data_IF_171951893841
#
_entry.id   IF_171951893841
#
_cell.length_a   1.000
_cell.length_b   1.000
_cell.length_c   1.000
_cell.angle_alpha   90.00
_cell.angle_beta   90.00
_cell.angle_gamma   90.00
#
_symmetry.space_group_name_H-M   'P 1'
#
loop_
_entity.id
_entity.type
_entity.pdbx_description
1 polymer ?
#
# COMPACT_ATOMS: atom_id res chain seq x y z
N UNK A 1 -3.20 -26.06 0.73
CA UNK A 1 -2.03 -25.90 1.68
C UNK A 1 -0.85 -25.06 1.39
N UNK A 2 -0.40 -24.76 1.82
CA UNK A 2 1.06 -23.79 2.03
C UNK A 2 2.49 -24.30 2.32
N UNK A 3 3.19 -24.38 1.53
CA UNK A 3 4.80 -25.04 1.71
C UNK A 3 5.70 -23.77 2.26
N UNK A 4 6.45 -24.13 3.69
CA UNK A 4 7.26 -23.44 4.00
C UNK A 4 8.90 -23.83 3.52
N UNK A 5 9.22 -23.16 2.70
CA UNK A 5 10.68 -23.68 1.97
C UNK A 5 12.01 -23.42 2.54
N UNK A 6 13.07 -23.32 2.83
CA UNK A 6 14.20 -23.39 3.19
C UNK A 6 14.85 -22.42 1.61
N UNK A 7 15.46 -21.13 1.86
CA UNK A 7 15.58 -20.47 0.60
C UNK A 7 16.46 -21.51 -0.28
N UNK A 8 17.57 -21.50 0.88
CA UNK A 8 18.64 -22.53 0.15
C UNK A 8 18.75 -23.31 -0.21
N UNK A 9 17.35 -24.18 0.03
CA UNK A 9 17.61 -25.54 -0.62
C UNK A 9 17.33 -25.99 -1.98
N UNK A 10 18.15 -27.18 -2.46
CA UNK A 10 18.72 -27.34 -3.80
C UNK A 10 16.86 -27.09 -4.23
N UNK A 11 17.14 -26.97 -5.99
CA UNK A 11 15.98 -26.86 -6.27
C UNK A 11 15.06 -25.33 -6.45
N UNK A 12 15.54 -24.41 -5.30
CA UNK A 12 14.96 -23.04 -4.87
C UNK A 12 15.86 -22.84 -5.99
N UNK A 13 15.31 -21.25 -6.76
CA UNK A 13 16.34 -19.79 -7.64
C UNK A 13 15.39 -18.58 -7.28
N UNK A 14 15.74 -17.67 -6.77
CA UNK A 14 15.26 -16.29 -6.19
C UNK A 14 15.89 -15.55 -7.57
N UNK A 15 15.06 -15.29 -8.76
CA UNK A 15 15.47 -14.35 -9.87
C UNK A 15 15.41 -12.90 -9.52
N UNK A 16 16.39 -12.18 -9.28
CA UNK A 16 16.47 -10.66 -9.53
C UNK A 16 15.88 -10.27 -11.40
N UNK A 17 14.67 -10.06 -11.16
CA UNK A 17 14.19 -9.84 -12.59
C UNK A 17 12.55 -9.03 -12.33
N UNK A 18 12.79 -8.22 -10.66
CA UNK A 18 11.60 -7.25 -10.60
C UNK A 18 12.02 -6.11 -11.80
N UNK A 19 11.09 -5.55 -12.36
CA UNK A 19 11.62 -4.15 -12.98
C UNK A 19 10.37 -3.13 -12.85
N UNK A 20 9.56 -3.53 -11.90
CA UNK A 20 8.42 -2.22 -11.45
C UNK A 20 9.64 -0.78 -10.94
N UNK A 21 8.43 0.16 -11.69
CA UNK A 21 9.22 1.77 -11.58
C UNK A 21 9.11 2.46 -10.38
N UNK A 22 8.75 1.42 -9.50
CA UNK A 22 8.43 2.18 -7.70
C UNK A 22 8.81 0.83 -6.67
N UNK A 23 9.14 0.76 -5.76
CA UNK A 23 9.29 0.03 -5.26
C UNK A 23 10.73 -1.14 -5.20
N UNK A 24 11.64 -0.44 -6.08
CA UNK A 24 12.47 -1.25 -6.63
C UNK A 24 13.30 -2.03 -6.23
N UNK A 25 13.71 -1.96 -4.86
CA UNK A 25 14.43 -3.14 -3.91
C UNK A 25 13.80 -3.85 -3.39
N UNK A 26 12.28 -4.44 -3.44
CA UNK A 26 11.28 -5.16 -2.52
C UNK A 26 11.96 -6.84 -2.71
N UNK A 27 12.38 -6.82 -3.77
CA UNK A 27 13.08 -8.35 -4.18
C UNK A 27 11.77 -9.16 -4.77
N UNK A 28 10.79 -8.59 -5.20
CA UNK A 28 9.36 -8.88 -5.93
C UNK A 28 9.78 -9.76 -7.11
N UNK A 29 10.70 -10.25 -7.30
CA UNK A 29 11.35 -11.06 -8.67
C UNK A 29 10.66 -12.53 -8.61
N UNK A 30 10.96 -13.49 -9.60
CA UNK A 30 10.62 -14.88 -9.96
C UNK A 30 11.14 -15.62 -9.05
N UNK A 31 10.50 -16.69 -8.12
CA UNK A 31 10.84 -17.67 -7.58
C UNK A 31 10.51 -19.13 -8.16
N UNK A 32 11.84 -19.89 -8.22
CA UNK A 32 11.26 -20.80 -9.10
C UNK A 32 11.64 -22.01 -8.21
N UNK A 33 10.80 -23.33 -8.24
CA UNK A 33 10.84 -23.96 -7.05
C UNK A 33 10.69 -25.46 -8.52
N UNK A 34 11.59 -26.18 -7.96
CA UNK A 34 11.97 -27.18 -9.06
C UNK A 34 12.54 -28.67 -8.21
N UNK A 35 11.79 -29.48 -8.23
CA UNK A 35 11.94 -31.30 -6.97
C UNK A 35 12.39 -31.05 -5.88
N UNK A 36 12.03 -29.58 -5.32
CA UNK A 36 12.34 -29.75 -3.89
C UNK A 36 11.85 -30.26 -2.75
N UNK A 37 12.40 -31.13 -1.96
CA UNK A 37 12.35 -32.18 -1.60
C UNK A 37 11.54 -30.99 0.24
N UNK A 38 10.68 -31.60 0.37
CA UNK A 38 9.91 -30.86 1.58
C UNK A 38 9.31 -31.69 3.12
N UNK A 39 9.31 -31.91 4.19
CA UNK A 39 9.28 -32.64 5.16
C UNK A 39 7.64 -32.26 5.34
N UNK A 40 6.88 -33.47 5.41
CA UNK A 40 5.55 -33.14 6.02
C UNK A 40 5.48 -31.93 7.53
N UNK A 41 6.39 -31.98 8.18
CA UNK A 41 6.32 -30.88 8.77
C UNK A 41 5.95 -29.55 8.27
N UNK A 42 6.70 -29.09 7.03
CA UNK A 42 6.53 -27.67 6.43
C UNK A 42 5.50 -27.36 5.65
N UNK A 43 4.58 -28.64 5.79
CA UNK A 43 3.08 -28.08 5.23
C UNK A 43 2.48 -27.65 5.98
N UNK A 44 1.41 -26.57 5.48
CA UNK A 44 1.00 -26.04 6.66
C UNK A 44 -0.57 -26.28 5.92
N UNK A 45 -1.60 -26.44 7.02
CA UNK A 45 -2.96 -26.81 6.00
C UNK A 45 -3.86 -25.00 5.83
N UNK A 46 -3.94 -25.03 4.53
CA UNK A 46 -4.68 -23.72 4.65
C UNK A 46 -5.82 -22.80 5.28
N UNK A 47 -6.60 -23.70 5.64
CA UNK A 47 -7.82 -23.89 6.85
C UNK A 47 -7.13 -23.34 8.06
N UNK A 48 -6.52 -23.92 8.28
CA UNK A 48 -5.49 -23.55 9.46
C UNK A 48 -4.93 -22.16 9.75
N UNK A 49 -5.21 -21.30 8.88
CA UNK A 49 -4.46 -20.04 8.22
C UNK A 49 -5.73 -18.75 9.53
N UNK A 50 -4.84 -18.09 9.91
CA UNK A 50 -5.54 -16.76 10.35
C UNK A 50 -6.67 -16.41 9.74
N UNK A 51 -7.99 -16.03 10.09
CA UNK A 51 -9.06 -15.60 9.07
C UNK A 51 -8.77 -14.10 8.77
N UNK A 52 -8.06 -13.40 9.53
CA UNK A 52 -7.57 -11.92 9.17
C UNK A 52 -6.55 -11.45 7.91
N UNK A 53 -6.17 -12.75 7.72
CA UNK A 53 -4.67 -12.45 6.52
C UNK A 53 -4.99 -11.61 5.61
N UNK A 54 -5.66 -11.43 5.07
CA UNK A 54 -5.71 -10.20 3.85
C UNK A 54 -6.07 -8.78 4.66
N UNK A 55 -6.47 -8.61 5.80
CA UNK A 55 -6.73 -7.38 6.07
C UNK A 55 -5.32 -6.74 6.81
N UNK A 56 -4.71 -8.19 7.31
CA UNK A 56 -2.93 -7.75 8.21
C UNK A 56 -1.66 -7.67 6.89
N UNK A 57 -1.97 -7.99 5.38
CA UNK A 57 -1.28 -7.67 4.48
C UNK A 57 -1.59 -6.30 4.02
N UNK A 58 -2.95 -6.08 3.92
CA UNK A 58 -3.75 -4.48 3.42
C UNK A 58 -2.96 -3.31 4.18
N UNK A 59 -3.10 -3.53 5.65
CA UNK A 59 -2.84 -2.57 6.55
C UNK A 59 -1.46 -2.44 6.31
N UNK A 60 -0.39 -3.59 6.32
CA UNK A 60 1.09 -3.27 5.49
C UNK A 60 1.41 -2.25 4.40
N UNK A 61 0.31 -2.60 3.49
CA UNK A 61 0.39 -1.45 2.22
C UNK A 61 -0.09 0.15 2.88
N UNK A 62 -1.64 0.05 3.47
CA UNK A 62 -1.57 1.30 3.77
C UNK A 62 -0.51 2.11 4.63
N UNK A 63 0.17 1.28 5.94
CA UNK A 63 1.29 2.15 6.57
C UNK A 63 2.29 2.22 5.41
N UNK A 64 2.54 1.77 4.84
CA UNK A 64 3.73 1.68 3.25
C UNK A 64 3.35 2.87 2.97
N UNK A 65 1.82 3.35 1.86
CA UNK A 65 1.16 5.04 1.88
C UNK A 65 2.04 5.51 2.36
N UNK A 66 1.01 5.82 4.04
CA UNK A 66 0.90 6.77 4.79
C UNK A 66 2.67 7.07 5.14
N UNK A 67 3.78 6.33 5.14
CA UNK A 67 4.96 6.96 5.55
C UNK A 67 5.41 7.26 4.16
N UNK A 68 5.10 6.88 3.03
CA UNK A 68 5.46 7.40 1.43
C UNK A 68 4.76 9.06 1.82
N UNK A 69 3.47 9.28 2.05
CA UNK A 69 2.66 10.66 2.31
C UNK A 69 3.68 11.12 3.17
N UNK A 70 4.19 11.04 4.06
CA UNK A 70 4.67 12.23 5.80
C UNK A 70 6.08 11.82 5.12
N UNK A 71 6.90 11.03 4.46
CA UNK A 71 8.00 11.61 4.14
C UNK A 71 8.33 12.40 2.59
N UNK A 72 6.92 12.23 2.01
CA UNK A 72 7.14 13.29 0.54
C UNK A 72 6.96 14.70 1.08
N UNK A 73 5.88 14.79 2.14
CA UNK A 73 5.55 16.11 2.68
C UNK A 73 6.54 16.48 3.33
N UNK A 74 7.67 16.27 4.37
CA UNK A 74 9.09 16.36 4.85
C UNK A 74 9.93 16.83 3.53
N UNK A 75 10.19 16.06 2.98
CA UNK A 75 10.96 16.41 1.72
C UNK A 75 10.66 17.48 1.14
N UNK A 76 9.78 17.30 0.21
CA UNK A 76 9.21 19.24 -0.07
C UNK A 76 9.41 19.71 0.32
N UNK A 77 8.54 20.56 1.42
CA UNK A 77 9.03 21.52 2.77
C UNK A 77 10.61 21.68 2.88
N UNK A 78 11.81 20.76 2.95
CA UNK A 78 12.88 20.96 3.07
C UNK A 78 13.41 21.73 1.99
N UNK A 79 12.60 21.04 0.62
CA UNK A 79 13.38 21.92 -0.87
C UNK A 79 12.95 23.10 -0.97
N UNK A 80 11.75 23.23 -0.26
CA UNK A 80 11.03 25.22 0.02
C UNK A 80 12.04 25.86 0.67
N UNK A 81 11.93 25.47 1.88
CA UNK A 81 12.72 25.75 2.69
C UNK A 81 14.25 26.31 2.34
N UNK A 82 14.91 25.35 2.03
CA UNK A 82 16.17 26.46 1.39
C UNK A 82 16.25 26.76 0.14
N UNK A 83 14.95 27.02 -0.33
CA UNK A 83 14.82 27.28 -2.10
C UNK A 83 15.32 28.72 -2.48
N UNK A 84 16.31 29.12 -2.77
CA UNK A 84 16.33 30.43 -2.71
C UNK A 84 16.31 31.41 -4.43
N UNK A 85 16.12 30.22 -5.00
CA UNK A 85 15.65 30.76 -6.61
C UNK A 85 14.02 31.05 -6.36
N UNK A 86 13.50 32.42 -7.35
CA UNK A 86 12.14 32.96 -6.42
C UNK A 86 11.42 32.68 -7.89
N UNK A 87 10.51 32.83 -8.06
CA UNK A 87 9.35 32.91 -9.34
C UNK A 87 10.06 34.87 -9.76
N UNK A 88 9.15 35.05 -10.76
CA UNK A 88 9.11 36.44 -10.41
C UNK A 88 7.37 37.04 -10.93
N UNK A 89 6.59 35.98 -10.88
CA UNK A 89 5.30 36.34 -10.65
C UNK A 89 5.25 35.69 -9.58
N UNK A 90 5.72 35.19 -8.23
CA UNK A 90 5.20 34.91 -7.14
C UNK A 90 4.83 35.88 -6.35
N UNK A 91 4.63 35.30 -5.27
CA UNK A 91 3.29 36.40 -4.22
C UNK A 91 4.60 36.59 -2.88
N UNK A 92 5.76 36.07 -3.07
CA UNK A 92 6.53 36.92 -2.00
C UNK A 92 7.98 36.45 -2.15
N UNK A 93 8.47 37.38 -1.82
CA UNK A 93 10.22 37.84 -1.68
C UNK A 93 11.12 36.50 -1.61
N UNK A 94 10.64 34.83 -0.78
CA UNK A 94 11.19 33.47 -0.57
C UNK A 94 9.52 32.79 -1.15
N UNK A 95 10.45 31.79 -2.03
CA UNK A 95 9.33 30.89 -2.02
C UNK A 95 8.53 30.18 -0.95
N UNK A 96 9.48 29.85 0.34
CA UNK A 96 8.90 29.27 1.50
C UNK A 96 7.98 30.32 2.54
N UNK A 97 7.53 31.71 1.75
CA UNK A 97 6.83 32.53 2.02
C UNK A 97 5.44 33.05 0.87
N UNK A 98 5.40 32.44 -0.06
CA UNK A 98 4.70 32.30 -0.89
C UNK A 98 3.09 31.80 -0.44
N UNK A 99 2.73 32.40 -0.30
CA UNK A 99 1.15 31.94 0.31
C UNK A 99 0.41 30.67 -0.91
N UNK A 100 0.36 30.47 -1.97
CA UNK A 100 0.23 29.58 -3.03
C UNK A 100 1.11 28.38 -3.02
N UNK A 101 2.72 28.58 -2.52
CA UNK A 101 3.15 27.65 -2.22
C UNK A 101 3.09 26.73 -0.93
N UNK A 102 2.70 27.63 0.45
CA UNK A 102 2.14 27.05 1.07
C UNK A 102 0.80 26.38 0.91
N UNK A 103 0.06 26.81 0.62
CA UNK A 103 -1.48 26.17 0.32
C UNK A 103 -1.30 25.22 -0.35
N UNK A 104 -0.32 24.37 -1.36
CA UNK A 104 -0.21 23.50 -1.63
C UNK A 104 0.59 22.53 -0.73
N UNK A 105 1.31 22.73 -0.10
CA UNK A 105 2.02 22.04 1.19
C UNK A 105 1.38 21.58 1.72
N UNK A 106 0.52 22.99 2.72
CA UNK A 106 -0.59 22.40 3.49
C UNK A 106 -1.90 21.38 3.05
N UNK A 107 -1.99 21.73 1.75
CA UNK A 107 -3.00 20.51 1.64
C UNK A 107 -2.31 18.99 1.61
N UNK A 108 -1.47 19.06 1.05
CA UNK A 108 -0.68 17.27 0.91
C UNK A 108 -0.46 17.12 2.33
N UNK A 109 -0.05 18.09 3.20
CA UNK A 109 -0.13 17.64 4.72
C UNK A 109 -1.31 17.25 5.58
N UNK A 110 -2.83 17.69 5.15
CA UNK A 110 -3.60 17.11 5.49
C UNK A 110 -3.94 15.91 4.76
N UNK A 111 -3.56 15.53 3.59
CA UNK A 111 -4.40 14.56 3.09
C UNK A 111 -2.92 13.63 3.92
N UNK A 112 -1.66 13.51 4.00
CA UNK A 112 -1.04 12.85 4.83
C UNK A 112 -1.67 12.00 6.27
N UNK A 113 -2.05 13.39 6.84
CA UNK A 113 -2.85 13.49 8.34
C UNK A 113 -3.96 12.18 8.23
N UNK A 114 -4.33 12.54 7.25
CA UNK A 114 -5.75 12.15 7.06
C UNK A 114 -4.94 10.24 6.75
N UNK A 115 -4.75 10.19 5.58
CA UNK A 115 -3.65 8.78 5.42
C UNK A 115 -3.47 8.03 6.76
N UNK A 116 -2.97 8.49 7.92
CA UNK A 116 -2.20 8.15 8.81
C UNK A 116 -3.74 7.80 10.27
N UNK A 117 -4.40 8.74 9.97
CA UNK A 117 -5.95 8.55 10.83
C UNK A 117 -6.71 7.25 10.24
N UNK A 118 -6.52 6.82 8.97
CA UNK A 118 -6.88 5.95 8.39
C UNK A 118 -6.54 4.64 8.80
N UNK A 119 -5.01 4.55 8.23
CA UNK A 119 -3.60 3.63 8.86
C UNK A 119 -4.56 3.27 10.28
N UNK A 120 -4.41 3.90 11.22
CA UNK A 120 -4.35 3.70 12.53
C UNK A 120 -5.28 2.84 13.08
N UNK A 121 -6.99 3.14 12.49
CA UNK A 121 -8.22 2.85 12.72
C UNK A 121 -8.01 1.46 12.13
N UNK A 122 -7.74 1.42 10.75
CA UNK A 122 -7.74 -0.40 10.46
C UNK A 122 -6.85 -0.91 10.90
N UNK A 123 -5.61 -0.09 11.78
CA UNK A 123 -5.16 -1.38 12.66
C UNK A 123 -5.70 -1.71 13.71
N UNK A 124 -6.45 -0.85 14.70
CA UNK A 124 -7.13 -1.05 15.64
C UNK A 124 -8.22 -2.38 15.27
N UNK A 125 -8.90 -2.32 13.90
CA UNK A 125 -10.34 -2.81 13.51
C UNK A 125 -9.39 -4.69 13.50
N UNK A 126 -7.90 -4.47 12.87
CA UNK A 126 -6.97 -5.74 12.73
C UNK A 126 -7.16 -6.30 14.06
N UNK A 127 -6.28 -5.60 14.80
CA UNK A 127 -5.93 -5.84 16.47
C UNK A 127 -6.87 -6.59 17.03
N UNK A 128 -8.71 -6.43 16.66
CA UNK A 128 -9.55 -6.81 17.41
C UNK A 128 -10.09 -8.16 16.49
N UNK A 129 -9.63 -8.24 15.51
CA UNK A 129 -9.52 -9.78 14.47
C UNK A 129 -8.14 -10.50 15.10
N UNK A 130 -7.18 -10.24 15.33
CA UNK A 130 -6.38 -10.47 15.96
C UNK A 130 -6.40 -11.35 17.00
N UNK A 131 -7.25 -10.39 18.42
CA UNK A 131 -7.24 -10.88 19.53
C UNK A 131 -8.38 -11.70 19.93
N UNK A 132 -9.49 -11.82 18.85
CA UNK A 132 -10.83 -12.24 18.64
C UNK A 132 -10.76 -14.16 18.33
N UNK A 133 -9.43 -14.11 17.60
CA UNK A 133 -8.99 -15.34 17.02
C UNK A 133 -8.39 -16.25 17.88
N UNK A 134 -7.76 -16.05 18.97
CA UNK A 134 -7.77 -16.49 20.80
C UNK A 134 -9.17 -16.88 21.40
N UNK A 135 -10.08 -16.08 21.06
CA UNK A 135 -11.26 -16.10 21.97
C UNK A 135 -12.30 -17.49 21.77
N UNK A 136 -12.90 -17.85 22.86
CA UNK A 136 -13.64 -19.25 22.62
C UNK A 136 -15.25 -18.72 21.93
N UNK A 137 -15.12 -17.80 20.81
CA UNK A 137 -16.45 -17.50 19.87
C UNK A 137 -16.20 -17.18 18.92
N UNK A 138 -17.08 -18.04 17.65
CA UNK A 138 -16.72 -18.22 16.17
C UNK A 138 -17.61 -17.21 16.21
N UNK A 139 -18.82 -16.67 16.33
CA UNK A 139 -19.62 -15.19 16.15
C UNK A 139 -18.72 -14.27 16.31
N UNK A 140 -17.93 -14.06 17.21
CA UNK A 140 -17.01 -13.12 17.40
C UNK A 140 -15.68 -12.47 16.47
N UNK A 141 -15.34 -14.07 16.18
CA UNK A 141 -13.95 -13.92 15.55
C UNK A 141 -14.25 -13.32 13.77
N UNK A 142 -15.62 -13.93 13.72
CA UNK A 142 -16.19 -13.67 12.09
C UNK A 142 -16.74 -12.05 12.34
N UNK A 143 -17.15 -11.88 12.77
CA UNK A 143 -17.19 -9.87 13.01
C UNK A 143 -16.18 -9.26 13.06
N UNK A 144 -14.85 -9.63 14.01
CA UNK A 144 -14.09 -8.76 13.64
C UNK A 144 -13.21 -8.96 12.42
N UNK A 145 -13.37 -10.20 12.14
CA UNK A 145 -12.72 -10.77 10.65
C UNK A 145 -13.05 -9.89 9.33
N UNK A 146 -14.93 -9.37 9.13
CA UNK A 146 -15.63 -8.65 8.80
C UNK A 146 -15.14 -7.29 8.61
N UNK A 147 -15.23 -6.59 10.02
CA UNK A 147 -14.74 -5.45 10.29
C UNK A 147 -13.47 -4.99 9.79
N UNK A 148 -12.32 -5.69 10.15
CA UNK A 148 -11.29 -5.55 9.74
C UNK A 148 -10.77 -5.85 7.83
N UNK A 149 -11.81 -6.42 7.61
CA UNK A 149 -11.55 -6.60 5.82
C UNK A 149 -11.93 -5.59 5.36
N UNK A 150 -13.52 -5.18 5.78
CA UNK A 150 -14.08 -3.38 5.23
C UNK A 150 -13.23 -2.20 5.51
N UNK A 151 -12.44 -2.39 6.79
CA UNK A 151 -11.82 -1.34 7.26
C UNK A 151 -10.94 -0.85 6.41
N UNK A 152 -9.94 -2.48 6.10
CA UNK A 152 -8.75 -2.87 5.18
C UNK A 152 -9.17 -2.00 3.81
N UNK A 153 -10.13 -2.65 3.03
CA UNK A 153 -10.27 -1.98 1.59
C UNK A 153 -11.34 -0.85 1.39
N UNK A 154 -11.54 0.01 2.41
CA UNK A 154 -12.07 1.59 2.49
C UNK A 154 -10.76 2.27 2.32
N UNK A 155 -10.03 1.55 3.78
CA UNK A 155 -8.55 2.33 3.88
C UNK A 155 -7.71 2.58 2.14
N UNK A 156 -7.69 1.20 1.81
CA UNK A 156 -7.08 0.94 0.60
C UNK A 156 -7.87 2.10 -0.50
N UNK A 157 -8.73 2.27 -0.54
CA UNK A 157 -8.84 2.92 -2.04
C UNK A 157 -8.83 4.53 -1.13
N UNK A 158 -8.96 4.95 -0.42
CA UNK A 158 -9.10 6.42 -0.07
C UNK A 158 -7.55 6.55 0.22
N UNK A 159 -6.65 6.11 0.87
CA UNK A 159 -5.40 6.09 0.96
C UNK A 159 -4.69 6.38 -0.24
N UNK A 160 -4.74 5.40 -1.22
CA UNK A 160 -4.35 5.27 -2.36
C UNK A 160 -4.38 6.35 -3.06
N UNK A 161 -5.33 7.22 -3.73
CA UNK A 161 -5.79 8.42 -4.28
C UNK A 161 -5.85 9.50 -3.49
N UNK A 162 -5.41 9.54 -1.80
CA UNK A 162 -4.90 10.56 -1.32
C UNK A 162 -3.74 11.06 -1.34
N UNK A 163 -2.80 9.78 -1.31
CA UNK A 163 -1.16 9.61 -1.49
C UNK A 163 -0.79 9.96 -2.92
N UNK A 164 -1.34 9.28 -4.32
CA UNK A 164 -0.94 9.67 -5.41
C UNK A 164 -1.02 11.16 -5.13
N UNK A 165 -2.40 11.61 -5.22
CA UNK A 165 -2.61 12.97 -5.36
C UNK A 165 -1.86 14.24 -4.43
N UNK A 166 -1.15 13.85 -3.56
CA UNK A 166 -0.63 14.50 -2.77
C UNK A 166 1.12 14.14 -3.32
N UNK A 167 1.32 13.34 -3.66
CA UNK A 167 2.69 12.75 -4.27
C UNK A 167 2.67 13.38 -5.66
N UNK A 168 1.83 13.83 -6.76
CA UNK A 168 1.52 14.73 -7.96
C UNK A 168 1.69 16.34 -7.99
N UNK A 169 0.86 17.00 -6.82
CA UNK A 169 0.18 17.77 -6.61
C UNK A 169 1.45 18.63 -5.95
N UNK A 170 2.33 18.33 -5.03
CA UNK A 170 4.00 18.89 -4.24
C UNK A 170 4.66 19.34 -5.47
N UNK A 171 4.09 18.80 -6.41
CA UNK A 171 5.45 18.95 -7.55
C UNK A 171 4.86 20.26 -7.82
N UNK A 172 3.55 21.18 -7.50
CA UNK A 172 3.70 22.31 -8.34
C UNK A 172 4.19 23.39 -7.48
N UNK A 173 4.62 23.12 -5.98
CA UNK A 173 5.47 23.75 -4.75
C UNK A 173 6.73 24.19 -5.11
N UNK A 174 7.62 23.38 -6.52
CA UNK A 174 8.35 23.62 -6.79
C UNK A 174 8.98 23.67 -8.01
N UNK A 175 7.97 23.45 -9.01
CA UNK A 175 7.94 23.65 -10.72
C UNK A 175 9.04 22.57 -11.16
N UNK A 176 9.90 23.16 -12.28
CA UNK A 176 10.30 22.44 -13.11
C UNK A 176 11.60 21.85 -12.07
N UNK A 177 12.01 22.54 -10.69
CA UNK A 177 12.98 21.94 -10.26
C UNK A 177 13.20 21.23 -9.38
N UNK A 178 12.02 20.43 -9.02
CA UNK A 178 11.43 19.28 -8.58
C UNK A 178 11.40 18.31 -9.55
N UNK A 179 11.30 18.00 -10.90
CA UNK A 179 11.80 16.99 -11.96
C UNK A 179 13.34 16.51 -11.98
N UNK A 180 14.07 17.56 -10.85
CA UNK A 180 15.34 16.92 -11.35
C UNK A 180 15.70 15.36 -10.84
N UNK A 181 16.54 14.56 -11.51
CA UNK A 181 17.13 13.15 -11.12
C UNK A 181 18.02 12.96 -10.17
N UNK A 182 18.61 14.40 -9.55
CA UNK A 182 19.28 14.40 -8.22
C UNK A 182 18.65 14.10 -7.41
N UNK A 183 17.07 15.12 -7.34
CA UNK A 183 16.68 15.04 -6.15
C UNK A 183 15.84 14.26 -6.31
N UNK A 184 15.44 13.19 -6.86
CA UNK A 184 14.63 11.94 -7.24
C UNK A 184 12.42 12.12 -6.84
N UNK A 185 12.64 13.24 -6.64
CA UNK A 185 11.30 13.59 -6.07
C UNK A 185 9.91 12.81 -6.55
N UNK A 186 10.14 12.34 -7.79
CA UNK A 186 9.33 11.56 -8.53
C UNK A 186 9.15 10.19 -7.61
N UNK A 187 10.25 9.59 -7.14
CA UNK A 187 10.43 8.19 -6.15
C UNK A 187 9.06 7.99 -5.26
N UNK A 188 8.68 9.26 -4.78
CA UNK A 188 7.43 9.17 -4.03
C UNK A 188 6.26 8.62 -4.67
N UNK A 189 5.98 9.49 -5.77
CA UNK A 189 4.41 8.72 -6.68
C UNK A 189 4.78 7.80 -7.13
N UNK A 190 6.12 7.08 -7.84
CA UNK A 190 6.33 5.89 -8.55
C UNK A 190 6.40 4.77 -7.30
N UNK A 191 6.58 4.80 -6.26
CA UNK A 191 6.36 4.22 -5.30
C UNK A 191 5.37 3.54 -4.80
N UNK A 192 4.19 5.04 -4.63
CA UNK A 192 2.90 4.74 -4.27
C UNK A 192 1.92 4.02 -4.95
N UNK A 193 1.98 4.55 -6.27
CA UNK A 193 1.68 3.97 -7.46
C UNK A 193 1.93 2.46 -7.62
N UNK A 194 3.53 1.71 -7.43
CA UNK A 194 3.32 0.78 -6.94
C UNK A 194 3.04 -0.14 -6.09
N UNK A 195 2.89 0.24 -5.06
CA UNK A 195 2.24 -0.25 -3.75
C UNK A 195 1.07 -0.36 -3.94
N UNK A 196 -0.23 0.84 -4.41
CA UNK A 196 -1.06 1.26 -4.66
C UNK A 196 -1.72 0.16 -6.23
N UNK A 197 -1.10 -0.89 -6.46
CA UNK A 197 -1.28 -1.45 -7.84
C UNK A 197 -1.86 -2.88 -7.38
N UNK A 198 -0.90 -3.21 -6.37
CA UNK A 198 -1.32 -4.08 -5.68
C UNK A 198 -2.10 -5.29 -5.53
N UNK A 199 -3.32 -4.71 -5.43
CA UNK A 199 -4.86 -5.18 -5.85
C UNK A 199 -5.65 -4.17 -6.28
N UNK A 200 -6.28 -4.48 -7.80
CA UNK A 200 -7.42 -3.43 -8.43
C UNK A 200 -8.08 -2.73 -7.47
N UNK A 201 -7.91 -1.60 -6.99
CA UNK A 201 -8.96 -0.44 -6.60
C UNK A 201 -10.25 -0.80 -7.19
N UNK A 202 -10.81 -1.02 -8.45
CA UNK A 202 -12.11 -1.08 -8.81
C UNK A 202 -12.92 -2.48 -7.87
N UNK A 203 -12.27 -3.00 -7.74
CA UNK A 203 -12.42 -4.52 -7.14
C UNK A 203 -12.73 -4.48 -5.47
N UNK A 204 -11.89 -3.47 -4.81
CA UNK A 204 -12.25 -3.12 -3.67
C UNK A 204 -13.63 -2.37 -3.65
N UNK A 205 -13.64 -1.39 -4.35
CA UNK A 205 -14.73 -0.76 -4.63
C UNK A 205 -16.16 -1.18 -4.97
N UNK A 206 -15.91 -2.20 -5.79
CA UNK A 206 -17.37 -3.60 -5.88
C UNK A 206 -17.35 -3.98 -4.74
N UNK A 207 -16.31 -4.71 -3.69
CA UNK A 207 -16.91 -5.90 -2.85
C UNK A 207 -17.66 -4.65 -1.52
N UNK A 208 -16.80 -3.09 -1.49
CA UNK A 208 -17.65 -2.33 -0.41
C UNK A 208 -18.84 -1.62 -0.67
N UNK A 209 -19.04 -1.12 -1.77
CA UNK A 209 -20.47 -1.47 -2.87
C UNK A 209 -21.70 -2.30 -2.26
N UNK A 210 -21.10 -3.96 -2.46
CA UNK A 210 -21.92 -4.60 -2.47
C UNK A 210 -22.59 -4.96 -0.97
N UNK A 211 -20.84 -4.81 -0.19
CA UNK A 211 -21.40 -4.67 1.11
C UNK A 211 -21.94 -3.61 1.49
N UNK A 212 -22.23 -2.57 1.51
CA UNK A 212 -23.38 -1.61 1.64
C UNK A 212 -24.37 -1.29 1.65
N UNK A 213 -24.92 -2.17 0.58
CA UNK A 213 -26.24 -2.14 -0.29
C UNK A 213 -26.87 -3.67 -0.11
N UNK A 214 -26.46 -4.27 0.06
CA UNK A 214 -27.06 -6.00 -0.33
C UNK A 214 -26.18 -6.68 0.99
N UNK A 215 -25.63 -6.46 1.57
CA UNK A 215 -24.51 -6.92 3.02
C UNK A 215 -24.14 -8.77 2.73
N UNK A 216 -23.55 -8.22 1.49
CA UNK A 216 -22.79 -9.15 0.92
C UNK A 216 -21.43 -9.55 1.20
N UNK A 217 -21.27 -11.59 1.98
CA UNK A 217 -20.35 -11.34 2.44
C UNK A 217 -18.94 -10.80 1.84
N UNK A 218 -17.56 -10.33 2.36
CA UNK A 218 -16.61 -9.47 2.04
C UNK A 218 -15.38 -11.02 1.62
N UNK A 219 -14.52 -10.88 0.72
CA UNK A 219 -13.89 -12.18 -0.18
C UNK A 219 -12.68 -11.97 1.18
N UNK A 220 -12.53 -12.72 1.89
CA UNK A 220 -10.76 -13.40 2.83
C UNK A 220 -10.32 -13.91 1.97
N UNK A 221 -10.11 -14.43 0.78
CA UNK A 221 -9.07 -14.91 -0.15
C UNK A 221 -9.37 -14.63 -1.95
N UNK A 222 -8.16 -13.73 -1.87
CA UNK A 222 -7.55 -13.39 -3.14
C UNK A 222 -6.58 -14.42 -4.00
N UNK A 223 -7.36 -14.43 -5.32
CA UNK A 223 -6.23 -15.88 -5.93
C UNK A 223 -5.78 -14.81 -6.97
N UNK A 224 -4.11 -14.94 -7.27
CA UNK A 224 -3.76 -14.62 -8.41
C UNK A 224 -2.80 -15.50 -9.50
N UNK A 225 -3.00 -15.86 -10.67
CA UNK A 225 -3.04 -16.95 -11.71
C UNK A 225 -3.50 -16.46 -13.01
N UNK A 226 -2.59 -17.53 -14.05
CA UNK A 226 -2.79 -16.98 -15.21
C UNK A 226 -4.39 -17.59 -15.73
N UNK A 227 -4.66 -16.93 -16.68
CA UNK A 227 -6.23 -17.16 -17.23
C UNK A 227 -6.52 -18.86 -17.28
N UNK A 228 -7.41 -19.74 -16.96
CA UNK A 228 -7.68 -21.47 -17.71
C UNK A 228 -7.38 -21.43 -19.23
N UNK A 229 -7.64 -20.18 -19.84
CA UNK A 229 -7.73 -20.09 -21.35
C UNK A 229 -6.54 -19.93 -22.12
N UNK A 230 -5.53 -19.17 -21.04
CA UNK A 230 -4.00 -18.94 -21.80
C UNK A 230 -3.52 -20.61 -21.30
N UNK A 231 -3.56 -21.00 -20.59
CA UNK A 231 -2.65 -22.80 -20.61
C UNK A 231 -3.25 -23.33 -21.88
N UNK A 232 -3.98 -22.82 -22.86
CA UNK A 232 -4.49 -23.97 -24.11
C UNK A 232 -3.86 -23.20 -25.61
N UNK A 233 -3.07 -21.75 -25.26
CA UNK A 233 -2.65 -21.13 -26.33
C UNK A 233 -1.30 -21.22 -26.54
#
# INVERSE_FOLDING_TARGET
MIAAIYRHETGVSVIDDWDGFGQKTTGSGTLKVHQVHLPASHLIPFDQRFKYQTAFYQVVHLATLTGIARAAVETFSQEIRERKRIFSHGNGDLVRHDPQVLQVVGKASAQAYASEAITLKTAEALQKAYESHFAESEVKEHQFNVDAELESAQGQVVISNLVLDLTSQLFNALGASASSQVKQLDRFWRNARTVSSHNPLIYKEKVIGDWEVNRTDLPFVWQIGASPRAKTA
#
